data_IF_985454359498
#
_entry.id   IF_985454359498
#
_cell.length_a   1.000
_cell.length_b   1.000
_cell.length_c   1.000
_cell.angle_alpha   90.00
_cell.angle_beta   90.00
_cell.angle_gamma   90.00
#
_symmetry.space_group_name_H-M   'P 1'
#
loop_
_entity.id
_entity.type
_entity.pdbx_description
1 polymer ?
#
# COMPACT_ATOMS: atom_id res chain seq x y z
N UNK A 1 -17.07 -11.05 9.80
CA UNK A 1 -16.62 -10.11 8.59
C UNK A 1 -17.34 -10.64 7.56
N UNK A 2 -18.13 -9.52 6.86
CA UNK A 2 -18.70 -10.11 5.75
C UNK A 2 -17.50 -10.61 4.55
N UNK A 3 -17.57 -11.07 3.88
CA UNK A 3 -16.95 -11.62 2.82
C UNK A 3 -17.47 -10.45 2.08
N UNK A 4 -15.98 -9.98 1.43
CA UNK A 4 -16.12 -8.98 -0.03
C UNK A 4 -16.10 -9.66 -0.90
N UNK A 5 -17.39 -9.00 -1.66
CA UNK A 5 -17.77 -10.05 -3.11
C UNK A 5 -16.97 -9.61 -4.22
N UNK A 6 -15.48 -10.09 -4.16
CA UNK A 6 -14.68 -9.48 -5.07
C UNK A 6 -14.68 -11.31 -6.39
N UNK A 7 -15.68 -10.45 -7.72
CA UNK A 7 -15.70 -11.35 -8.50
C UNK A 7 -14.33 -11.47 -9.55
N UNK A 8 -13.92 -12.61 -9.76
CA UNK A 8 -13.10 -13.16 -10.66
C UNK A 8 -11.60 -12.61 -10.31
N UNK A 9 -10.74 -12.53 -11.51
CA UNK A 9 -8.90 -12.38 -10.41
C UNK A 9 -8.36 -13.50 -10.32
N UNK A 10 -9.06 -14.31 -10.36
CA UNK A 10 -8.47 -15.83 -9.72
C UNK A 10 -6.78 -15.52 -9.46
N UNK A 11 -6.20 -15.82 -10.70
CA UNK A 11 -4.60 -15.49 -10.84
C UNK A 11 -3.98 -14.72 -10.18
N UNK A 12 -4.21 -13.55 -10.27
CA UNK A 12 -3.70 -12.17 -9.46
C UNK A 12 -3.87 -12.47 -8.14
N UNK A 13 -5.31 -12.36 -7.52
CA UNK A 13 -5.38 -13.19 -6.06
C UNK A 13 -4.67 -14.13 -5.23
N UNK A 14 -3.93 -15.34 -6.61
CA UNK A 14 -3.43 -16.67 -5.83
C UNK A 14 -1.94 -15.74 -6.13
N UNK A 15 -1.55 -15.15 -6.75
CA UNK A 15 -0.10 -14.39 -7.45
C UNK A 15 0.04 -13.71 -5.85
N UNK A 16 -0.45 -12.66 -5.73
CA UNK A 16 -0.16 -11.53 -4.37
C UNK A 16 -0.07 -12.54 -3.13
N UNK A 17 -1.25 -13.54 -2.96
CA UNK A 17 -1.57 -14.32 -2.03
C UNK A 17 0.13 -15.02 -1.55
N UNK A 18 0.85 -15.35 -2.61
CA UNK A 18 1.90 -16.26 -2.66
C UNK A 18 2.76 -14.88 -2.72
N UNK A 19 2.97 -13.99 -2.97
CA UNK A 19 4.04 -13.21 -2.63
C UNK A 19 4.35 -12.72 -0.86
N UNK A 20 2.89 -12.05 -0.81
CA UNK A 20 2.57 -11.74 0.80
C UNK A 20 3.39 -12.89 1.68
N UNK A 21 2.91 -14.53 1.30
CA UNK A 21 3.64 -15.44 2.60
C UNK A 21 4.83 -15.69 2.37
N UNK A 22 5.62 -15.37 1.14
CA UNK A 22 7.00 -15.15 0.71
C UNK A 22 7.93 -14.62 1.85
N UNK A 23 9.40 -15.50 2.20
CA UNK A 23 9.83 -14.55 3.05
C UNK A 23 10.91 -13.81 2.74
N UNK A 24 10.76 -13.56 1.27
CA UNK A 24 11.63 -12.55 0.51
C UNK A 24 10.88 -10.95 0.48
N UNK A 25 12.19 -10.45 0.27
CA UNK A 25 11.28 -8.75 -0.13
C UNK A 25 11.00 -8.84 -1.91
N UNK A 26 9.80 -8.54 -1.88
CA UNK A 26 9.66 -8.70 -3.39
C UNK A 26 8.61 -7.64 -3.89
N UNK A 27 8.87 -7.03 -5.45
CA UNK A 27 8.44 -5.63 -5.56
C UNK A 27 7.65 -6.15 -6.74
N UNK A 28 6.11 -5.70 -6.41
CA UNK A 28 5.26 -6.07 -7.48
C UNK A 28 4.95 -4.46 -8.15
N UNK A 29 4.98 -4.32 -9.57
CA UNK A 29 4.54 -3.27 -10.42
C UNK A 29 3.12 -3.83 -11.09
N UNK A 30 2.02 -3.12 -10.60
CA UNK A 30 0.44 -3.03 -11.07
C UNK A 30 -0.08 -2.12 -12.05
N UNK A 31 -0.36 -2.60 -13.33
CA UNK A 31 -0.62 -2.11 -14.31
C UNK A 31 -2.26 -2.04 -14.65
N UNK A 32 -2.61 -1.30 -15.39
CA UNK A 32 -3.99 -1.34 -16.22
C UNK A 32 -4.58 0.07 -16.51
N UNK A 33 -5.87 -0.20 -17.19
CA UNK A 33 -7.00 1.20 -17.62
C UNK A 33 -7.73 1.49 -16.29
N UNK A 34 -7.58 2.77 -16.19
CA UNK A 34 -8.39 3.17 -14.73
C UNK A 34 -9.83 2.68 -14.29
N UNK A 35 -10.00 2.61 -13.33
CA UNK A 35 -11.08 1.62 -12.57
C UNK A 35 -11.40 0.38 -12.93
N UNK A 36 -10.10 -0.70 -13.67
CA UNK A 36 -10.62 -1.92 -13.33
C UNK A 36 -9.87 -2.34 -11.80
N UNK A 37 -10.18 -1.64 -10.93
CA UNK A 37 -10.30 -2.54 -8.93
C UNK A 37 -8.55 -2.44 -8.93
N UNK A 38 -7.66 -2.47 -9.50
CA UNK A 38 -6.52 -2.44 -9.27
C UNK A 38 -6.25 -2.37 -7.61
N UNK A 39 -6.24 -1.25 -6.76
CA UNK A 39 -6.67 -0.76 -5.64
C UNK A 39 -7.47 -1.66 -4.40
N UNK A 40 -8.38 -2.20 -5.75
CA UNK A 40 -9.32 -3.18 -4.96
C UNK A 40 -8.73 -4.22 -4.33
N UNK A 41 -8.16 -4.64 -5.67
CA UNK A 41 -7.54 -6.20 -5.69
C UNK A 41 -6.07 -6.10 -4.48
N UNK A 42 -5.41 -5.30 -4.63
CA UNK A 42 -4.30 -5.12 -3.12
C UNK A 42 -5.02 -5.19 -1.61
N UNK A 43 -6.13 -4.15 -1.66
CA UNK A 43 -6.63 -3.86 0.02
C UNK A 43 -7.78 -5.38 -0.18
N UNK A 44 -8.52 -6.46 -0.90
CA UNK A 44 -9.16 -8.01 -1.09
C UNK A 44 -8.36 -8.84 -0.22
N UNK A 45 -6.64 -8.69 -0.89
CA UNK A 45 -5.93 -9.79 -0.78
C UNK A 45 -4.95 -9.42 0.56
N UNK A 46 -4.73 -8.08 1.05
CA UNK A 46 -3.85 -7.47 2.19
C UNK A 46 -4.55 -7.49 3.65
N UNK A 47 -6.06 -6.55 3.37
CA UNK A 47 -6.99 -6.20 4.27
C UNK A 47 -7.10 -7.90 5.67
N UNK A 48 -7.16 -8.75 4.87
CA UNK A 48 -7.18 -10.10 5.94
C UNK A 48 -6.12 -10.40 7.07
N UNK A 49 -4.93 -9.74 6.14
CA UNK A 49 -3.38 -10.22 6.58
C UNK A 49 -3.52 -9.51 8.02
N UNK A 50 -2.52 -10.04 9.09
CA UNK A 50 -2.16 -9.40 10.12
C UNK A 50 -0.64 -9.01 9.58
N UNK A 51 -0.38 -7.77 10.39
CA UNK A 51 1.22 -6.39 9.86
C UNK A 51 0.58 -5.38 9.76
N UNK A 52 2.45 -5.16 9.53
CA UNK A 52 2.17 -3.17 9.24
C UNK A 52 2.30 -3.17 7.93
N UNK A 53 0.95 -2.05 7.45
CA UNK A 53 0.72 -1.78 6.03
C UNK A 53 0.94 -0.41 6.39
N UNK A 54 1.84 0.12 5.11
CA UNK A 54 2.51 1.59 4.91
C UNK A 54 1.51 2.03 3.35
N UNK A 55 0.20 2.63 3.41
CA UNK A 55 -0.05 3.27 1.84
C UNK A 55 0.00 4.34 1.72
N UNK A 56 0.81 4.84 0.89
CA UNK A 56 0.67 6.38 0.44
C UNK A 56 0.09 6.42 -1.11
N UNK A 57 -0.44 7.50 -1.15
CA UNK A 57 -0.98 8.14 -2.59
C UNK A 57 0.04 9.10 -3.24
N UNK A 58 0.70 8.64 -3.98
CA UNK A 58 1.34 10.15 -5.30
C UNK A 58 0.67 11.09 -5.45
N UNK A 59 0.74 12.33 -5.87
CA UNK A 59 0.15 13.32 -6.14
C UNK A 59 1.00 13.87 -8.02
N UNK A 60 0.31 13.81 -8.63
CA UNK A 60 1.04 14.49 -9.59
C UNK A 60 0.98 15.85 -10.20
N UNK A 61 2.31 16.74 -10.26
CA UNK A 61 2.91 17.85 -9.66
C UNK A 61 2.50 18.59 -8.94
N UNK A 62 2.45 18.01 -7.81
CA UNK A 62 2.25 18.36 -5.95
C UNK A 62 3.82 18.42 -6.00
N UNK A 63 3.52 19.72 -4.81
CA UNK A 63 4.95 19.99 -4.76
C UNK A 63 5.76 18.93 -3.41
N UNK A 64 6.64 18.88 -3.54
CA UNK A 64 7.49 17.55 -3.17
C UNK A 64 7.38 17.92 -1.49
N UNK A 65 7.56 18.86 -1.19
CA UNK A 65 7.22 18.91 0.31
C UNK A 65 6.19 18.55 1.12
N UNK A 66 4.84 18.82 0.36
CA UNK A 66 3.75 17.74 0.53
C UNK A 66 3.96 16.59 0.40
N UNK A 67 4.27 16.36 -0.61
CA UNK A 67 4.31 14.61 -0.79
C UNK A 67 5.42 13.95 0.30
N UNK A 68 6.19 15.00 0.91
CA UNK A 68 7.37 14.50 2.27
C UNK A 68 6.46 14.35 3.77
N UNK A 69 5.81 15.25 3.64
CA UNK A 69 4.61 14.93 4.64
C UNK A 69 3.53 14.05 4.46
N UNK A 70 3.00 13.42 3.41
CA UNK A 70 2.40 12.61 3.58
C UNK A 70 2.94 10.97 3.63
N UNK A 71 3.98 11.06 3.33
CA UNK A 71 5.03 10.04 3.65
C UNK A 71 5.30 9.85 4.99
N UNK A 72 5.73 10.96 6.02
CA UNK A 72 5.98 10.92 7.14
C UNK A 72 4.24 10.60 8.39
N UNK A 73 3.28 11.54 7.52
CA UNK A 73 1.89 10.58 8.12
C UNK A 73 1.20 9.13 7.67
N UNK A 74 1.99 8.80 7.04
CA UNK A 74 1.81 7.17 6.64
C UNK A 74 2.66 6.38 7.20
N UNK A 75 3.38 6.95 7.90
CA UNK A 75 4.96 5.57 9.13
C UNK A 75 4.57 6.04 10.06
N UNK A 76 4.00 7.56 10.62
CA UNK A 76 3.30 7.54 12.28
C UNK A 76 2.01 6.59 12.37
N UNK A 77 1.49 6.87 10.94
CA UNK A 77 -0.07 5.91 11.32
C UNK A 77 0.19 4.41 11.22
N UNK A 78 1.39 3.77 10.51
CA UNK A 78 1.78 2.39 10.48
C UNK A 78 2.36 1.91 12.02
N UNK A 79 3.41 2.62 12.16
CA UNK A 79 4.11 2.74 13.49
C UNK A 79 3.57 3.62 14.33
N UNK A 80 2.90 3.40 15.10
CA UNK A 80 2.00 4.57 16.08
C UNK A 80 2.95 4.29 17.67
N UNK A 81 4.16 3.42 17.52
CA UNK A 81 4.80 3.90 18.80
C UNK A 81 6.39 4.47 18.34
N UNK A 82 6.23 5.70 18.73
CA UNK A 82 7.50 6.73 19.39
C UNK A 82 7.45 7.87 19.37
N UNK A 83 8.40 8.82 19.53
CA UNK A 83 8.28 10.42 18.84
C UNK A 83 7.80 10.87 17.64
N UNK A 84 6.98 11.78 17.67
CA UNK A 84 6.51 12.03 16.04
C UNK A 84 8.28 12.64 15.23
N UNK A 85 7.62 12.13 13.99
CA UNK A 85 8.59 11.61 13.28
C UNK A 85 9.07 13.67 12.42
N UNK A 86 10.90 13.56 12.40
CA UNK A 86 11.07 15.43 12.23
C UNK A 86 10.43 15.39 10.78
N UNK A 87 10.25 16.43 10.15
CA UNK A 87 9.98 16.82 9.13
C UNK A 87 11.62 16.71 7.97
N UNK A 88 10.64 15.81 6.73
CA UNK A 88 11.48 15.14 6.28
C UNK A 88 12.45 16.30 4.92
N UNK A 89 13.87 16.85 4.82
CA UNK A 89 14.10 17.92 4.01
C UNK A 89 14.45 17.39 2.52
N UNK A 90 14.75 16.39 2.15
CA UNK A 90 14.70 16.05 1.08
C UNK A 90 14.25 14.54 0.95
N UNK A 91 14.03 13.69 -0.05
CA UNK A 91 14.15 12.36 -0.12
C UNK A 91 15.53 11.41 -0.37
N UNK A 92 16.25 11.90 -0.37
CA UNK A 92 17.57 11.18 -0.12
C UNK A 92 18.12 11.45 1.81
#
# INVERSE_FOLDING_TARGET
MAKSKFVGRRPQRELLAAMMASNQAELLALYGRRRVGKTFLVREVVEPLSGTFLEITGTRSGASSLQRRRFREAIERAFPVGDPLPDFASWD
#
